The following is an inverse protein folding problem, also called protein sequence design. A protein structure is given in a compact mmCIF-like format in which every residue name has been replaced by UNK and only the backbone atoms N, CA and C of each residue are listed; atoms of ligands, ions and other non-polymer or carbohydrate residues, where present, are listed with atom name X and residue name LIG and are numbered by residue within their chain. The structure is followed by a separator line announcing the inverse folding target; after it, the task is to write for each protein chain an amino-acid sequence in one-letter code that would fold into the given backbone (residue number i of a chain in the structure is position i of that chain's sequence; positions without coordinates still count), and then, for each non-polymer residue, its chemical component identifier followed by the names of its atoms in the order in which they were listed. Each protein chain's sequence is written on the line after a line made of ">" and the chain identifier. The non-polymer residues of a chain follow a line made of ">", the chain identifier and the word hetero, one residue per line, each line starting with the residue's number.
data_IF_529137606613
#
_entry.id   IF_529137606613
#
_cell.length_a   1.000
_cell.length_b   1.000
_cell.length_c   1.000
_cell.angle_alpha   90.00
_cell.angle_beta   90.00
_cell.angle_gamma   90.00
#
_symmetry.space_group_name_H-M   'P 1'
#
loop_
_entity.id
_entity.type
_entity.pdbx_description
1 polymer ?
#
# COMPACT_ATOMS: atom_id res chain seq x y z
N UNK A 1 12.19 16.96 -12.65
CA UNK A 1 12.38 17.27 -11.03
C UNK A 1 13.26 17.73 -10.34
N UNK A 2 14.31 17.31 -10.71
CA UNK A 2 15.78 17.81 -9.59
C UNK A 2 15.86 19.48 -10.17
N UNK A 3 15.30 20.17 -10.63
CA UNK A 3 15.31 21.62 -11.01
C UNK A 3 14.60 22.63 -10.21
N UNK A 4 13.59 21.96 -9.55
CA UNK A 4 12.31 22.31 -9.03
C UNK A 4 12.16 22.53 -7.71
N UNK A 5 12.63 23.12 -7.02
CA UNK A 5 12.64 22.92 -5.11
C UNK A 5 11.52 24.02 -4.52
N UNK A 6 10.88 23.33 -3.88
CA UNK A 6 10.14 23.46 -2.99
C UNK A 6 10.81 23.95 -1.66
N UNK A 7 10.69 25.43 -1.07
CA UNK A 7 11.51 26.37 0.40
C UNK A 7 10.40 26.88 1.03
N UNK A 8 11.18 26.57 2.43
CA UNK A 8 10.14 27.82 3.37
C UNK A 8 8.73 26.66 4.20
N UNK A 9 8.02 27.97 4.13
CA UNK A 9 6.07 27.24 4.38
C UNK A 9 5.60 26.80 3.63
N UNK A 10 5.92 26.61 2.11
CA UNK A 10 5.20 25.63 1.13
C UNK A 10 6.33 24.07 1.30
N UNK A 11 7.60 23.97 1.33
CA UNK A 11 8.34 22.76 1.72
C UNK A 11 7.63 22.34 3.26
N UNK A 12 7.29 23.08 4.25
CA UNK A 12 6.68 22.61 5.16
C UNK A 12 5.37 22.05 4.98
N UNK A 13 4.58 22.97 4.09
CA UNK A 13 3.37 21.86 4.25
C UNK A 13 3.22 21.18 3.40
N UNK A 14 4.33 20.65 2.13
CA UNK A 14 4.27 19.87 1.72
C UNK A 14 4.50 18.06 2.33
N UNK A 15 5.35 18.70 3.52
CA UNK A 15 5.99 17.36 4.04
C UNK A 15 4.93 17.03 5.24
N UNK A 16 4.51 17.66 5.55
CA UNK A 16 3.11 17.76 6.40
C UNK A 16 1.90 16.65 5.42
N UNK A 17 1.54 17.18 4.43
CA UNK A 17 0.95 16.43 3.54
C UNK A 17 1.35 15.11 3.13
N UNK A 18 2.61 15.35 2.84
CA UNK A 18 3.52 13.33 2.54
C UNK A 18 3.00 12.83 4.17
N UNK A 19 2.91 12.92 5.41
CA UNK A 19 3.03 12.52 6.36
C UNK A 19 1.69 11.70 6.42
N UNK A 20 0.85 12.42 5.65
CA UNK A 20 -0.77 12.23 5.69
C UNK A 20 -1.25 10.85 4.50
N UNK A 21 0.25 10.72 4.04
CA UNK A 21 0.00 9.72 2.67
C UNK A 21 0.84 8.80 3.04
N UNK A 22 1.42 8.63 3.81
CA UNK A 22 2.15 7.21 4.41
C UNK A 22 1.47 5.93 5.21
N UNK A 23 1.25 5.04 4.26
CA UNK A 23 1.42 3.88 4.87
C UNK A 23 2.42 3.65 6.06
N UNK A 24 2.54 3.67 6.94
CA UNK A 24 3.36 3.07 8.13
C UNK A 24 3.04 1.72 8.33
N UNK A 25 4.11 1.06 8.00
CA UNK A 25 4.56 -0.08 7.28
C UNK A 25 5.56 -0.68 8.36
N UNK A 26 5.18 -2.34 8.74
CA UNK A 26 6.46 -2.92 9.34
C UNK A 26 5.63 -4.45 8.92
N UNK A 27 6.56 -5.11 8.00
CA UNK A 27 6.41 -6.50 7.31
C UNK A 27 7.70 -7.19 7.81
N UNK A 28 8.15 -7.57 8.70
CA UNK A 28 9.23 -8.35 9.19
C UNK A 28 8.97 -9.60 10.05
N UNK A 29 10.10 -10.66 9.66
CA UNK A 29 9.29 -12.14 10.10
C UNK A 29 9.44 -12.08 11.74
N UNK A 30 10.16 -11.26 12.50
CA UNK A 30 10.28 -10.41 13.76
C UNK A 30 9.20 -9.61 14.01
N UNK A 31 8.22 -9.86 13.82
CA UNK A 31 7.03 -8.69 13.76
C UNK A 31 6.44 -9.10 15.16
N UNK A 32 5.76 -8.38 16.34
CA UNK A 32 5.25 -8.96 17.51
C UNK A 32 4.12 -7.66 17.71
N UNK A 33 3.03 -8.31 18.25
CA UNK A 33 2.02 -7.56 18.34
C UNK A 33 2.69 -6.07 19.50
N UNK A 34 3.40 -5.57 20.34
CA UNK A 34 4.00 -4.62 21.10
C UNK A 34 4.59 -3.52 19.77
N UNK A 35 4.99 -4.39 19.15
CA UNK A 35 5.90 -3.76 17.92
C UNK A 35 4.55 -3.05 17.15
N UNK A 36 3.95 -3.65 16.81
CA UNK A 36 2.87 -3.06 15.86
C UNK A 36 1.93 -1.96 16.75
N UNK A 37 1.50 -2.31 17.68
CA UNK A 37 0.63 -1.15 18.99
C UNK A 37 1.96 -0.06 19.07
N UNK A 38 2.77 -0.47 19.24
CA UNK A 38 4.05 1.37 19.04
C UNK A 38 3.74 1.79 18.07
N UNK A 39 3.47 1.12 16.62
CA UNK A 39 3.49 1.65 15.10
C UNK A 39 2.40 2.55 14.90
N UNK A 40 1.20 1.65 15.47
CA UNK A 40 -0.48 2.57 15.98
C UNK A 40 0.18 3.73 16.64
N UNK A 41 0.65 3.73 17.52
CA UNK A 41 0.59 4.84 18.62
C UNK A 41 1.42 5.70 17.57
N UNK A 42 2.31 5.43 16.77
CA UNK A 42 3.31 6.38 15.94
C UNK A 42 2.45 6.98 14.53
N UNK A 43 1.56 6.20 14.18
CA UNK A 43 0.66 7.00 13.49
C UNK A 43 -0.72 7.85 13.76
N UNK A 44 -1.15 7.78 15.10
CA UNK A 44 -2.18 8.26 15.64
C UNK A 44 -0.79 10.33 16.00
N UNK A 45 -0.34 9.77 16.23
CA UNK A 45 0.77 11.23 16.62
C UNK A 45 2.19 11.01 15.90
N UNK A 46 2.21 11.15 14.59
CA UNK A 46 3.41 11.09 13.66
C UNK A 46 4.25 12.13 13.87
N UNK A 47 4.03 13.51 14.23
CA UNK A 47 4.87 14.74 14.71
C UNK A 47 4.70 14.73 16.47
N UNK A 48 5.88 15.09 16.85
CA UNK A 48 5.51 16.07 18.13
C UNK A 48 4.67 17.10 18.70
N UNK A 49 3.89 17.45 19.60
CA UNK A 49 3.34 18.90 19.76
C UNK A 49 4.39 19.95 19.64
N UNK A 50 5.62 20.12 20.04
CA UNK A 50 6.23 21.41 20.21
C UNK A 50 6.56 21.54 18.70
N UNK A 51 6.40 20.78 17.98
CA UNK A 51 6.25 21.11 16.39
C UNK A 51 5.09 21.36 15.69
N UNK A 52 4.11 20.96 16.34
CA UNK A 52 3.07 21.37 15.78
C UNK A 52 2.78 22.77 16.04
N UNK A 53 2.67 22.99 17.23
CA UNK A 53 2.77 24.18 17.89
C UNK A 53 3.32 25.64 17.22
N UNK A 54 4.76 25.27 16.87
CA UNK A 54 5.85 26.37 15.86
C UNK A 54 5.18 26.22 14.32
N UNK A 55 4.61 25.59 14.10
CA UNK A 55 4.47 25.31 12.77
C UNK A 55 2.89 25.94 12.56
N UNK A 56 2.24 25.83 13.27
CA UNK A 56 1.09 26.76 14.11
C UNK A 56 -0.23 25.90 13.31
N UNK A 57 -0.14 24.38 13.52
CA UNK A 57 -0.72 23.18 12.83
C UNK A 57 -1.16 22.52 14.55
N UNK A 58 -1.22 23.08 15.81
CA UNK A 58 -1.65 22.45 16.98
C UNK A 58 -3.31 22.06 16.95
N UNK A 59 -4.12 22.83 16.06
CA UNK A 59 -5.66 22.71 16.05
C UNK A 59 -5.84 21.52 14.97
N UNK A 60 -4.86 21.31 13.97
CA UNK A 60 -4.90 20.37 13.24
C UNK A 60 -4.20 18.95 13.31
N UNK A 61 -5.33 18.31 13.57
CA UNK A 61 -4.42 16.72 13.71
C UNK A 61 -3.92 16.01 12.40
N UNK A 62 -2.50 15.69 12.62
CA UNK A 62 -2.13 14.70 11.32
C UNK A 62 -2.30 13.55 11.90
N UNK A 63 -2.34 12.99 10.96
CA UNK A 63 -2.03 11.25 11.12
C UNK A 63 -1.47 10.58 10.19
N UNK A 64 -1.01 9.44 9.78
CA UNK A 64 -0.62 8.54 8.87
C UNK A 64 -1.91 8.10 8.04
N UNK A 65 -1.61 7.87 6.75
CA UNK A 65 -2.62 7.53 5.93
C UNK A 65 -3.38 6.28 6.09
N UNK A 66 -2.24 5.06 6.81
CA UNK A 66 -2.72 3.74 6.89
C UNK A 66 -1.88 3.20 7.72
N UNK A 67 -1.83 2.05 8.50
CA UNK A 67 -1.27 1.09 9.02
C UNK A 67 -0.84 -0.22 8.22
N UNK A 68 0.43 -0.49 7.85
CA UNK A 68 0.31 -1.40 6.77
C UNK A 68 1.17 -2.75 7.49
N UNK A 69 0.63 -4.16 7.49
CA UNK A 69 1.11 -5.33 8.38
C UNK A 69 0.25 -6.79 8.03
N UNK A 70 1.53 -7.80 8.43
CA UNK A 70 0.86 -9.15 7.67
C UNK A 70 -0.70 -9.01 8.19
N UNK A 71 -1.08 -10.17 8.01
CA UNK A 71 -2.61 -10.38 8.34
C UNK A 71 -2.57 -11.09 9.93
N UNK A 72 -1.51 -11.90 10.14
CA UNK A 72 -1.98 -12.00 11.73
C UNK A 72 -1.74 -11.23 12.59
N UNK A 73 -1.77 -9.69 12.69
CA UNK A 73 -1.41 -8.31 13.20
C UNK A 73 -2.75 -7.70 12.29
N UNK A 74 -3.62 -8.01 11.88
CA UNK A 74 -4.56 -7.30 11.51
C UNK A 74 -5.72 -6.78 13.01
N UNK A 75 -5.89 -7.61 13.67
CA UNK A 75 -6.68 -7.88 14.64
C UNK A 75 -5.99 -6.72 16.01
N UNK A 76 -4.50 -7.14 16.42
CA UNK A 76 -4.03 -6.06 17.49
C UNK A 76 -4.10 -4.89 16.41
N UNK A 77 -4.25 -4.24 15.28
CA UNK A 77 -3.60 -3.03 14.82
C UNK A 77 -4.86 -2.12 14.45
N UNK A 78 -6.11 -3.34 14.32
CA UNK A 78 -7.47 -2.43 14.44
C UNK A 78 -8.06 -2.41 15.57
N UNK A 79 -8.33 -3.25 16.79
CA UNK A 79 -7.75 -2.80 18.24
C UNK A 79 -6.61 -0.89 18.73
N UNK A 80 -5.69 -1.17 18.51
CA UNK A 80 -5.33 -0.33 18.80
C UNK A 80 -5.00 0.88 18.16
N UNK A 81 -6.15 0.86 16.90
CA UNK A 81 -6.70 2.24 16.37
C UNK A 81 -7.82 2.35 16.10
N UNK A 82 -8.36 1.62 17.09
CA UNK A 82 -9.79 2.21 17.17
C UNK A 82 -10.09 3.55 17.68
N UNK A 83 -11.20 4.27 17.06
CA UNK A 83 -11.87 5.87 17.24
C UNK A 83 -10.77 6.82 16.68
N UNK A 84 -9.84 6.13 16.24
CA UNK A 84 -8.67 7.13 15.40
C UNK A 84 -9.25 7.65 13.42
N UNK A 85 -10.12 6.83 12.78
CA UNK A 85 -9.76 7.02 11.31
C UNK A 85 -9.34 6.44 10.66
N UNK A 86 -7.82 5.92 11.40
CA UNK A 86 -6.81 5.44 10.65
C UNK A 86 -6.88 3.87 10.21
N UNK A 87 -7.12 3.74 8.82
CA UNK A 87 -7.15 2.01 8.01
C UNK A 87 -5.91 1.33 8.62
N UNK A 88 -6.55 -0.04 8.42
CA UNK A 88 -5.67 -1.26 8.34
C UNK A 88 -5.36 -1.83 7.54
N UNK A 89 -4.20 -1.69 6.53
CA UNK A 89 -3.70 -1.99 5.84
C UNK A 89 -3.05 -3.71 5.93
N UNK A 90 -3.75 -4.71 4.61
CA UNK A 90 -3.10 -6.52 5.16
C UNK A 90 -2.25 -6.41 3.72
N UNK A 91 -1.12 -7.17 4.05
CA UNK A 91 -0.47 -7.96 2.92
C UNK A 91 -1.16 -8.97 2.58
N UNK A 92 -1.33 -8.89 1.28
CA UNK A 92 -2.08 -10.61 1.11
C UNK A 92 -1.44 -11.01 -0.36
N UNK A 93 -2.42 -12.37 -0.86
CA UNK A 93 -2.02 -13.24 -1.59
C UNK A 93 -0.67 -13.88 -1.87
N UNK A 94 0.19 -13.96 -0.57
CA UNK A 94 1.32 -14.98 -0.52
C UNK A 94 2.40 -13.95 -0.35
N UNK A 95 1.97 -12.93 -0.01
CA UNK A 95 3.06 -11.63 -0.03
C UNK A 95 4.54 -12.28 0.72
N UNK A 96 5.52 -12.12 0.15
CA UNK A 96 5.86 -10.63 -1.03
C UNK A 96 6.17 -12.04 -2.55
N UNK A 97 6.55 -13.01 -2.30
CA UNK A 97 6.41 -13.67 -3.60
C UNK A 97 5.32 -13.97 -4.43
N UNK A 98 3.55 -13.86 -3.95
CA UNK A 98 2.53 -14.12 -4.93
C UNK A 98 2.25 -15.30 -5.23
N UNK A 99 3.12 -16.44 -4.76
CA UNK A 99 3.09 -17.93 -5.26
C UNK A 99 2.64 -19.16 -4.49
N UNK A 100 1.34 -18.88 -4.02
CA UNK A 100 0.84 -19.73 -3.22
C UNK A 100 -0.49 -19.95 -4.32
N UNK A 101 -1.10 -21.43 -3.87
CA UNK A 101 -2.48 -21.47 -5.29
C UNK A 101 -3.65 -20.62 -4.89
N UNK A 102 -4.39 -20.33 -6.02
CA UNK A 102 -5.18 -19.34 -6.23
C UNK A 102 -6.08 -19.06 -4.90
N UNK A 103 -6.75 -20.49 -4.80
CA UNK A 103 -8.01 -20.36 -3.55
C UNK A 103 -7.42 -20.13 -1.67
N UNK A 104 -6.12 -20.13 -1.81
CA UNK A 104 -5.07 -19.89 -0.39
C UNK A 104 -5.10 -18.28 -0.78
N UNK A 105 -5.17 -17.43 -1.98
CA UNK A 105 -5.21 -16.35 -2.51
C UNK A 105 -6.27 -15.75 -1.82
N UNK A 106 -7.39 -16.12 -2.18
CA UNK A 106 -8.80 -15.23 -1.96
C UNK A 106 -9.01 -15.80 -0.67
N UNK A 107 -8.73 -16.71 0.39
CA UNK A 107 -9.03 -16.82 1.46
C UNK A 107 -8.21 -16.25 2.28
N UNK A 108 -6.72 -15.82 2.27
CA UNK A 108 -6.16 -14.74 2.67
C UNK A 108 -6.63 -13.67 2.79
N UNK A 109 -6.98 -12.96 1.39
CA UNK A 109 -7.91 -11.92 1.41
C UNK A 109 -8.95 -11.41 2.71
N UNK A 110 -10.27 -12.93 2.44
CA UNK A 110 -11.23 -12.94 3.37
C UNK A 110 -11.14 -13.09 4.57
N UNK A 111 -9.95 -13.12 4.89
CA UNK A 111 -9.69 -13.42 6.26
C UNK A 111 -9.18 -12.23 6.83
N UNK A 112 -8.17 -11.55 6.07
CA UNK A 112 -7.79 -9.78 6.75
C UNK A 112 -9.24 -8.98 6.48
N UNK A 113 -9.79 -9.15 5.54
CA UNK A 113 -11.63 -8.45 5.63
C UNK A 113 -12.20 -8.59 6.72
N UNK A 114 -12.15 -10.20 7.27
CA UNK A 114 -12.94 -10.28 8.22
C UNK A 114 -12.50 -10.08 9.74
N UNK A 115 -11.42 -10.01 9.85
CA UNK A 115 -10.68 -9.45 10.65
C UNK A 115 -10.46 -7.36 10.96
N UNK A 116 -11.15 -6.59 9.96
CA UNK A 116 -11.48 -5.59 9.85
C UNK A 116 -9.84 -4.80 9.52
N UNK A 117 -9.60 -5.41 8.14
CA UNK A 117 -8.60 -4.60 7.58
C UNK A 117 -9.35 -4.08 6.06
N UNK A 118 -9.26 -2.60 6.21
CA UNK A 118 -10.08 -1.98 5.19
C UNK A 118 -9.18 -1.59 3.53
N UNK A 119 -7.92 -2.31 3.80
CA UNK A 119 -6.94 -2.09 2.82
C UNK A 119 -6.37 -3.13 2.75
N UNK A 120 -6.72 -3.99 1.27
CA UNK A 120 -5.97 -5.03 1.28
C UNK A 120 -4.77 -4.82 0.18
N UNK A 121 -3.89 -5.22 0.94
CA UNK A 121 -1.83 -5.05 -0.99
C UNK A 121 -2.09 -6.11 -0.90
N UNK A 122 -2.34 -6.28 -2.57
CA UNK A 122 -2.22 -7.67 -3.35
C UNK A 122 -0.34 -7.89 -3.94
N UNK A 123 -0.71 -8.87 -4.17
CA UNK A 123 0.45 -9.38 -4.71
C UNK A 123 0.30 -9.73 -5.67
N UNK A 124 0.35 -9.28 -7.77
CA UNK A 124 -0.06 -9.63 -9.02
C UNK A 124 0.59 -11.00 -8.82
N UNK A 125 0.23 -12.23 -9.57
CA UNK A 125 1.19 -13.00 -10.21
C UNK A 125 2.16 -12.57 -11.47
N UNK A 126 3.20 -12.63 -11.00
CA UNK A 126 4.33 -11.95 -11.99
C UNK A 126 5.02 -12.79 -13.35
N UNK A 127 4.10 -13.79 -13.27
CA UNK A 127 4.05 -14.70 -14.19
C UNK A 127 3.47 -14.69 -15.42
N UNK A 128 1.91 -13.77 -15.38
CA UNK A 128 1.27 -13.21 -15.87
C UNK A 128 1.28 -12.29 -17.07
N UNK A 129 2.28 -11.40 -16.18
CA UNK A 129 2.68 -9.85 -17.06
C UNK A 129 4.10 -10.45 -17.66
N UNK A 130 5.01 -11.25 -17.15
CA UNK A 130 6.21 -11.87 -18.10
C UNK A 130 6.35 -12.78 -18.92
N UNK A 131 4.87 -13.35 -19.32
CA UNK A 131 4.55 -14.48 -20.13
C UNK A 131 3.54 -13.70 -21.60
N UNK A 132 3.30 -12.28 -20.72
CA UNK A 132 2.44 -11.54 -22.07
C UNK A 132 0.54 -11.87 -21.66
N UNK A 133 0.44 -13.37 -20.53
CA UNK A 133 -0.74 -13.27 -20.58
C UNK A 133 -1.53 -12.50 -19.45
N UNK A 134 -2.20 -11.40 -20.48
CA UNK A 134 -3.08 -10.21 -19.85
C UNK A 134 -4.81 -10.32 -18.85
N UNK A 135 -4.72 -11.72 -19.63
CA UNK A 135 -5.63 -12.19 -19.48
C UNK A 135 -5.73 -12.83 -18.54
N UNK A 136 -5.36 -13.74 -17.59
CA UNK A 136 -4.76 -14.28 -16.40
C UNK A 136 -4.70 -13.07 -15.43
N UNK A 137 -4.04 -12.05 -15.78
CA UNK A 137 -3.70 -11.09 -14.51
C UNK A 137 -5.46 -10.22 -14.63
N UNK A 138 -5.86 -9.95 -15.76
CA UNK A 138 -7.16 -9.22 -15.43
C UNK A 138 -8.30 -10.40 -14.41
N UNK A 139 -7.90 -11.45 -14.81
CA UNK A 139 -9.29 -12.23 -14.53
C UNK A 139 -8.95 -13.09 -13.07
N UNK A 140 -7.31 -12.94 -12.38
CA UNK A 140 -7.11 -12.85 -11.41
C UNK A 140 -7.04 -11.71 -10.52
N UNK A 141 -7.16 -10.70 -10.90
CA UNK A 141 -7.43 -9.46 -9.79
C UNK A 141 -8.85 -8.90 -9.83
N UNK A 142 -9.97 -9.69 -10.72
CA UNK A 142 -11.12 -9.53 -10.62
C UNK A 142 -11.59 -10.20 -9.65
N UNK A 143 -10.94 -11.75 -9.14
CA UNK A 143 -11.02 -12.36 -8.35
C UNK A 143 -10.97 -11.47 -6.68
N UNK A 144 -9.46 -10.84 -7.21
CA UNK A 144 -9.10 -10.46 -5.81
C UNK A 144 -10.18 -9.17 -5.37
N UNK A 145 -10.77 -8.55 -6.36
CA UNK A 145 -11.24 -7.35 -5.91
C UNK A 145 -12.99 -7.46 -5.34
N UNK A 146 -13.60 -8.99 -5.75
CA UNK A 146 -14.36 -9.87 -5.27
C UNK A 146 -14.48 -9.96 -3.77
N UNK A 147 -13.25 -10.81 -3.87
CA UNK A 147 -13.13 -11.40 -2.87
C UNK A 147 -12.62 -10.14 -1.21
N UNK A 148 -12.23 -8.87 -1.89
CA UNK A 148 -11.97 -7.95 -1.10
C UNK A 148 -13.27 -7.41 -0.34
N UNK A 149 -14.54 -7.48 -1.35
CA UNK A 149 -15.79 -6.82 -0.97
C UNK A 149 -15.56 -5.24 -0.78
N UNK A 150 -16.06 -4.26 0.35
CA UNK A 150 -16.31 -3.37 0.44
C UNK A 150 -14.33 -2.52 0.44
N UNK A 151 -13.42 -3.28 1.21
CA UNK A 151 -12.05 -3.10 1.09
C UNK A 151 -11.36 -2.55 -0.13
N UNK A 152 -10.19 -1.25 0.18
CA UNK A 152 -9.73 -1.25 -0.92
C UNK A 152 -8.72 -1.74 -1.80
N UNK A 153 -8.83 -2.21 -2.92
CA UNK A 153 -7.62 -3.06 -3.07
C UNK A 153 -6.54 -2.36 -3.33
N UNK A 154 -5.12 -2.54 -3.59
CA UNK A 154 -3.85 -1.82 -3.65
C UNK A 154 -3.29 -3.10 -4.64
N UNK A 155 -2.69 -3.09 -5.62
CA UNK A 155 -2.35 -3.79 -6.88
C UNK A 155 -0.63 -3.50 -6.54
N UNK A 156 0.34 -4.48 -5.69
CA UNK A 156 1.78 -4.56 -5.73
C UNK A 156 1.79 -4.81 -7.46
N UNK A 157 2.48 -4.30 -7.94
CA UNK A 157 3.30 -4.73 -9.18
C UNK A 157 4.36 -5.52 -9.28
N UNK A 158 5.29 -5.28 -7.64
CA UNK A 158 6.41 -5.38 -7.91
C UNK A 158 7.32 -5.52 -8.96
N UNK A 159 7.37 -4.15 -9.90
CA UNK A 159 8.03 -3.27 -10.86
C UNK A 159 9.30 -3.78 -11.23
N UNK A 160 10.33 -3.53 -10.23
CA UNK A 160 11.53 -4.58 -10.13
C UNK A 160 11.78 -5.59 -11.21
N UNK A 161 10.78 -6.54 -10.75
CA UNK A 161 10.85 -7.46 -11.58
C UNK A 161 9.96 -7.41 -12.58
N UNK A 162 9.54 -7.14 -13.06
CA UNK A 162 8.57 -6.97 -14.40
C UNK A 162 9.61 -6.41 -15.73
N UNK A 163 10.69 -6.52 -15.71
CA UNK A 163 11.71 -5.83 -16.91
C UNK A 163 11.84 -4.76 -17.61
N UNK A 164 10.24 -4.17 -17.76
CA UNK A 164 10.45 -3.26 -18.64
C UNK A 164 9.22 -2.52 -18.39
N UNK A 165 9.38 -1.11 -18.99
CA UNK A 165 8.30 0.20 -18.65
C UNK A 165 7.26 -0.37 -19.30
N UNK A 166 7.11 -0.67 -20.51
CA UNK A 166 6.42 -1.60 -21.40
C UNK A 166 5.22 -2.20 -20.56
N UNK A 167 5.62 -3.41 -19.67
CA UNK A 167 5.02 -4.57 -18.88
C UNK A 167 4.84 -3.88 -17.90
N UNK A 168 5.53 -2.82 -16.82
CA UNK A 168 5.00 -2.04 -15.94
C UNK A 168 3.90 -1.14 -16.29
N UNK A 169 3.30 -0.52 -17.28
CA UNK A 169 2.61 0.44 -17.97
C UNK A 169 1.30 -0.36 -18.25
N UNK A 170 1.35 -1.79 -19.14
CA UNK A 170 0.58 -2.73 -19.03
C UNK A 170 -0.21 -3.51 -17.93
N UNK A 171 0.73 -3.47 -16.89
CA UNK A 171 0.03 -4.34 -15.71
C UNK A 171 -0.71 -3.70 -14.78
N UNK A 172 0.07 -2.04 -15.05
CA UNK A 172 -1.30 -0.98 -14.24
C UNK A 172 -2.30 -1.38 -14.41
N UNK A 173 -2.14 -0.84 -15.96
CA UNK A 173 -3.61 -0.35 -16.66
C UNK A 173 -4.48 -1.89 -16.32
N UNK A 174 -4.00 -2.98 -16.67
CA UNK A 174 -4.80 -4.10 -16.60
C UNK A 174 -5.63 -4.03 -14.99
N UNK A 175 -4.48 -4.06 -14.32
CA UNK A 175 -4.74 -4.28 -13.13
C UNK A 175 -6.22 -3.03 -12.27
N UNK A 176 -5.90 -1.63 -12.93
CA UNK A 176 -6.87 -0.53 -12.40
C UNK A 176 -8.44 -0.86 -13.62
N UNK A 177 -8.16 -1.73 -14.45
CA UNK A 177 -9.44 -1.90 -15.65
C UNK A 177 -10.48 -3.25 -14.84
N UNK A 178 -9.32 -4.01 -14.13
CA UNK A 178 -9.75 -5.32 -13.04
C UNK A 178 -10.63 -4.47 -11.73
N UNK A 179 -10.11 -3.05 -11.10
CA UNK A 179 -10.88 -2.59 -10.31
C UNK A 179 -10.09 -2.49 -8.76
N UNK A 180 -8.75 -2.80 -8.99
CA UNK A 180 -7.88 -1.70 -8.36
C UNK A 180 -8.16 -0.70 -7.78
N UNK A 181 -8.10 0.03 -6.54
CA UNK A 181 -8.25 1.27 -6.36
C UNK A 181 -7.05 1.83 -6.62
N UNK A 182 -5.64 1.42 -6.03
CA UNK A 182 -4.28 2.03 -6.17
C UNK A 182 -3.07 0.88 -6.41
N UNK A 183 -2.33 1.47 -7.37
CA UNK A 183 -1.24 0.52 -7.97
C UNK A 183 -0.35 1.00 -7.13
N UNK A 184 0.56 0.01 -6.27
CA UNK A 184 1.92 0.00 -5.62
C UNK A 184 2.82 -0.80 -6.59
N UNK A 185 3.91 -0.04 -6.09
CA UNK A 185 5.46 -0.21 -7.42
C UNK A 185 5.64 -1.67 -6.50
N UNK A 186 6.00 -1.45 -5.28
CA UNK A 186 6.79 -2.86 -4.62
C UNK A 186 6.44 -3.37 -3.36
N UNK A 187 6.72 -4.54 -3.33
CA UNK A 187 6.60 -5.35 -2.31
C UNK A 187 7.12 -4.62 -0.84
N UNK A 188 8.40 -3.76 -1.36
CA UNK A 188 9.62 -3.77 -0.66
C UNK A 188 10.92 -4.58 -0.25
N UNK A 189 10.69 -5.56 -1.16
CA UNK A 189 11.64 -7.23 -0.70
C UNK A 189 12.27 -7.60 -1.84
N UNK A 190 12.14 -6.76 -3.07
CA UNK A 190 12.85 -6.80 -4.72
C UNK A 190 14.22 -6.36 -4.17
N UNK A 191 15.06 -6.68 -5.26
CA UNK A 191 16.15 -6.35 -5.51
C UNK A 191 16.00 -4.79 -5.37
N UNK A 192 15.52 -4.39 -6.73
CA UNK A 192 14.88 -3.07 -6.98
C UNK A 192 13.49 -2.58 -6.66
N UNK A 193 13.27 -1.71 -5.93
CA UNK A 193 12.02 -1.08 -5.24
C UNK A 193 11.65 0.30 -6.41
N UNK A 194 10.77 1.22 -6.13
CA UNK A 194 10.23 2.28 -6.84
C UNK A 194 11.15 3.13 -7.05
N UNK A 195 11.59 3.37 -8.26
CA UNK A 195 12.46 4.59 -8.82
C UNK A 195 11.77 5.93 -9.87
N UNK A 196 12.05 6.99 -9.68
CA UNK A 196 11.61 8.16 -9.95
C UNK A 196 11.03 7.70 -11.75
N UNK A 197 11.62 7.31 -12.59
CA UNK A 197 11.14 6.92 -13.78
C UNK A 197 9.73 6.06 -13.69
N UNK A 198 10.01 4.86 -13.29
CA UNK A 198 8.59 4.10 -12.66
C UNK A 198 7.52 4.91 -12.11
N UNK A 199 7.78 5.81 -10.69
CA UNK A 199 6.58 6.42 -10.45
C UNK A 199 6.10 7.26 -11.55
N UNK A 200 6.81 8.25 -11.80
CA UNK A 200 6.76 9.27 -13.10
C UNK A 200 5.37 8.70 -14.26
N UNK A 201 6.02 7.35 -14.42
CA UNK A 201 4.93 6.12 -15.46
C UNK A 201 4.03 5.87 -14.96
N UNK A 202 3.91 5.60 -13.31
CA UNK A 202 2.17 5.20 -12.68
C UNK A 202 1.07 6.38 -12.59
N UNK A 203 2.35 7.26 -12.19
CA UNK A 203 1.32 9.17 -12.11
C UNK A 203 1.18 9.43 -13.29
N UNK A 204 1.56 9.28 -14.07
CA UNK A 204 1.10 9.96 -15.41
C UNK A 204 -0.01 8.76 -16.65
N UNK A 205 0.21 7.79 -16.08
CA UNK A 205 -0.67 6.95 -16.48
C UNK A 205 -2.02 7.56 -16.82
N UNK A 206 -2.65 6.79 -18.12
CA UNK A 206 -4.80 7.47 -18.10
C UNK A 206 -5.04 6.46 -17.17
N UNK A 207 -6.29 7.15 -16.42
CA UNK A 207 -7.18 6.10 -15.92
C UNK A 207 -7.78 5.39 -16.79
N UNK A 208 -8.85 4.13 -16.50
CA UNK A 208 -9.56 3.43 -17.39
C UNK A 208 -10.68 4.54 -17.42
#
# INVERSE_FOLDING_TARGET
>A
PGRRSVKKDAQAAWLLKAITCIDLTTLNGDDTEGRVRRLCAKARHPLREDLLHALGMADHPITTGAICVYHRFVAAAVDALSGSGIPVAAVSTGFPAGLIPHDLKLREIEASVKEGAREIDIVITREHVLTGNWKALYDEMRDFREACGEAHVKAILATGDLKTLKNIAKASMVCMMAGADFIKTSTGKEASNATLPVSCLLYTSPSP
#
